data_IF_746975070241
#
_entry.id   IF_746975070241
#
_cell.length_a   1.000
_cell.length_b   1.000
_cell.length_c   1.000
_cell.angle_alpha   90.00
_cell.angle_beta   90.00
_cell.angle_gamma   90.00
#
_symmetry.space_group_name_H-M   'P 1'
#
loop_
_entity.id
_entity.type
_entity.pdbx_description
1 polymer ?
#
# COMPACT_ATOMS: atom_id res chain seq x y z
N UNK A 1 12.31 9.67 4.44
CA UNK A 1 13.25 8.67 5.64
C UNK A 1 13.87 7.57 4.88
N UNK A 2 14.70 7.35 5.20
CA UNK A 2 15.60 6.15 4.54
C UNK A 2 16.10 5.00 5.46
N UNK A 3 15.90 3.70 5.56
CA UNK A 3 16.18 2.94 6.66
C UNK A 3 16.66 1.65 5.93
N UNK A 4 17.60 0.85 6.83
CA UNK A 4 17.89 -0.47 6.51
C UNK A 4 16.90 -1.36 6.85
N UNK A 5 16.31 -2.37 5.88
CA UNK A 5 15.28 -3.18 6.34
C UNK A 5 16.22 -4.66 5.78
N UNK A 6 15.68 -5.54 6.47
CA UNK A 6 16.46 -6.85 5.69
C UNK A 6 18.06 -6.64 4.82
N UNK A 7 18.76 -5.86 5.42
CA UNK A 7 20.00 -5.58 4.65
C UNK A 7 19.75 -4.79 3.45
N UNK A 8 18.95 -4.46 2.95
CA UNK A 8 18.55 -3.26 1.96
C UNK A 8 18.05 -2.11 1.99
N UNK A 9 18.19 -0.89 1.37
CA UNK A 9 17.48 0.14 1.83
C UNK A 9 16.09 0.37 1.34
N UNK A 10 15.35 0.69 2.52
CA UNK A 10 13.81 1.30 2.32
C UNK A 10 13.34 2.79 2.50
N UNK A 11 12.29 3.02 1.77
CA UNK A 11 11.71 4.78 1.97
C UNK A 11 10.41 4.53 2.42
N UNK A 12 10.62 5.71 3.23
CA UNK A 12 8.92 6.16 3.90
C UNK A 12 8.59 7.35 3.74
N UNK A 13 8.54 8.33 3.08
CA UNK A 13 7.69 9.77 3.17
C UNK A 13 7.33 9.86 4.38
N UNK A 14 7.69 11.06 5.03
CA UNK A 14 7.06 11.44 6.44
C UNK A 14 6.05 12.92 6.62
N UNK A 15 5.74 13.10 5.43
CA UNK A 15 4.43 14.21 5.27
C UNK A 15 5.53 15.52 5.09
N UNK A 16 6.81 15.46 5.21
CA UNK A 16 7.43 16.45 5.18
C UNK A 16 8.10 17.30 6.79
N UNK A 17 7.90 16.58 7.30
CA UNK A 17 8.18 16.45 8.99
C UNK A 17 9.41 15.73 9.08
N UNK A 18 10.34 15.66 10.16
CA UNK A 18 11.11 14.98 10.81
C UNK A 18 10.18 13.66 11.40
N UNK A 19 10.89 12.87 11.78
CA UNK A 19 9.85 11.66 12.74
C UNK A 19 10.56 11.72 14.36
N UNK A 20 9.80 11.55 14.91
CA UNK A 20 9.77 11.85 16.45
C UNK A 20 9.05 10.74 16.98
N UNK A 21 10.25 9.51 17.39
CA UNK A 21 9.52 8.48 18.33
C UNK A 21 8.76 9.02 19.28
N UNK A 22 8.48 10.09 20.27
CA UNK A 22 7.60 9.96 20.95
C UNK A 22 5.97 10.40 20.43
N UNK A 23 6.28 10.76 19.23
CA UNK A 23 4.66 11.31 18.49
C UNK A 23 3.78 9.70 18.07
N UNK A 24 2.46 9.69 17.95
CA UNK A 24 1.84 8.56 17.64
C UNK A 24 1.88 8.62 16.24
N UNK A 25 2.51 7.51 15.68
CA UNK A 25 2.08 7.21 14.14
C UNK A 25 1.16 6.45 13.80
N UNK A 26 1.11 7.34 12.04
CA UNK A 26 0.10 6.37 11.23
C UNK A 26 1.12 6.02 9.95
N UNK A 27 1.05 4.86 9.51
CA UNK A 27 1.87 3.92 8.48
C UNK A 27 0.28 3.63 7.67
N UNK A 28 0.79 4.46 6.51
CA UNK A 28 0.15 3.97 4.98
C UNK A 28 0.49 3.17 3.68
N UNK A 29 0.07 1.90 3.88
CA UNK A 29 0.71 0.99 3.16
C UNK A 29 0.06 0.78 1.91
N UNK A 30 0.50 1.37 0.42
CA UNK A 30 -0.25 1.69 -0.68
C UNK A 30 -0.70 0.19 -1.49
N UNK A 31 -1.32 0.31 -2.27
CA UNK A 31 -1.94 -0.95 -3.21
C UNK A 31 -0.97 -1.63 -4.32
N UNK A 32 -1.82 -2.52 -5.15
CA UNK A 32 -0.40 -2.85 -6.51
C UNK A 32 -0.34 -2.27 -7.29
N UNK A 33 1.39 -2.18 -7.63
CA UNK A 33 2.17 -1.35 -8.27
C UNK A 33 2.16 0.37 -7.99
N UNK A 34 2.35 0.66 -7.26
CA UNK A 34 1.52 1.67 -6.62
C UNK A 34 3.07 2.59 -5.90
N UNK A 35 3.36 3.53 -5.23
CA UNK A 35 3.93 4.25 -4.28
C UNK A 35 3.30 5.22 -3.01
N UNK A 36 4.26 5.45 -1.98
CA UNK A 36 3.81 6.53 -1.24
C UNK A 36 3.35 7.45 -1.16
N UNK A 37 3.70 7.65 -2.93
CA UNK A 37 2.65 9.21 -3.50
C UNK A 37 0.92 9.23 -3.34
N UNK A 38 0.60 7.66 -3.45
CA UNK A 38 -1.26 7.67 -3.86
C UNK A 38 -1.11 8.20 -2.21
N UNK A 39 -1.04 8.22 -1.02
CA UNK A 39 -1.01 8.92 -0.16
C UNK A 39 -0.36 10.18 0.41
N UNK A 40 -0.19 11.11 -0.76
CA UNK A 40 0.51 12.31 -0.67
C UNK A 40 -0.99 13.22 0.28
N UNK A 41 -1.94 13.58 -0.16
CA UNK A 41 -2.92 14.13 0.61
C UNK A 41 -2.98 13.68 2.54
N UNK A 42 -3.08 12.70 2.46
CA UNK A 42 -3.39 11.89 4.12
C UNK A 42 -1.83 11.68 4.75
N UNK A 43 -1.18 11.87 4.14
CA UNK A 43 -0.16 11.69 4.27
C UNK A 43 0.60 13.18 5.57
N UNK A 44 0.93 14.28 4.28
CA UNK A 44 0.64 15.38 4.85
C UNK A 44 -0.41 16.15 5.60
N UNK A 45 -2.03 15.85 5.80
CA UNK A 45 -2.68 15.78 6.85
C UNK A 45 -2.67 15.65 7.70
N UNK A 46 -1.97 14.14 8.03
CA UNK A 46 -1.90 13.58 9.71
C UNK A 46 -0.08 14.49 9.86
N UNK A 47 0.48 14.30 9.54
CA UNK A 47 2.17 14.90 9.92
C UNK A 47 1.62 16.79 10.37
N UNK A 48 0.50 17.34 9.32
CA UNK A 48 0.27 19.06 9.93
C UNK A 48 -0.69 19.00 11.29
N UNK A 49 -1.30 17.88 11.33
CA UNK A 49 -1.58 17.57 12.85
C UNK A 49 -1.08 17.03 13.82
N UNK A 50 -0.04 17.08 14.04
CA UNK A 50 1.27 16.31 14.93
C UNK A 50 1.54 14.82 15.21
N UNK A 51 1.00 13.59 13.79
CA UNK A 51 1.55 12.93 14.20
C UNK A 51 3.11 12.41 13.22
N UNK A 52 3.22 11.21 14.03
CA UNK A 52 4.53 10.88 13.19
C UNK A 52 3.87 10.15 11.67
N UNK A 53 4.48 10.15 10.42
CA UNK A 53 3.92 9.65 9.53
C UNK A 53 4.64 8.93 9.01
N UNK A 54 4.66 7.59 8.31
CA UNK A 54 5.46 6.51 7.60
C UNK A 54 4.43 6.46 6.21
N UNK A 55 4.42 7.27 5.00
CA UNK A 55 3.89 6.39 3.86
C UNK A 55 4.71 5.80 2.89
N UNK A 56 4.96 4.24 3.20
CA UNK A 56 6.11 3.04 2.45
C UNK A 56 6.36 3.15 1.69
N UNK A 57 6.93 3.15 0.76
CA UNK A 57 7.14 2.14 -0.49
C UNK A 57 7.71 0.62 0.26
N UNK A 58 6.76 0.12 -0.81
CA UNK A 58 6.77 -1.41 -0.45
C UNK A 58 8.07 -2.03 -0.92
N UNK A 59 8.86 -3.54 -1.04
CA UNK A 59 10.37 -3.75 -1.46
C UNK A 59 10.07 -3.99 -2.82
N UNK A 60 10.82 -3.11 -3.48
CA UNK A 60 10.88 -3.06 -5.52
C UNK A 60 9.82 -2.39 -5.78
N UNK A 61 8.98 -1.34 -4.69
CA UNK A 61 8.47 -0.64 -5.50
C UNK A 61 9.25 1.24 -5.26
N UNK A 62 8.43 2.18 -5.91
CA UNK A 62 9.25 3.58 -5.86
C UNK A 62 10.48 3.35 -5.20
N UNK A 63 11.08 4.00 -4.29
CA UNK A 63 12.28 3.85 -3.46
C UNK A 63 13.05 3.20 -2.65
N UNK A 64 12.36 1.68 -2.29
CA UNK A 64 12.81 0.84 -1.72
C UNK A 64 13.42 -0.23 -2.60
N UNK A 65 14.84 -0.58 -2.08
CA UNK A 65 14.82 -1.72 -3.08
C UNK A 65 14.74 -3.19 -2.20
N UNK A 66 14.85 -4.38 -2.80
CA UNK A 66 14.78 -5.21 -2.72
C UNK A 66 13.59 -6.26 -3.60
N UNK A 67 14.24 -7.45 -3.66
CA UNK A 67 13.50 -8.21 -4.52
C UNK A 67 12.12 -8.06 -3.99
N UNK A 68 10.90 -8.14 -4.65
CA UNK A 68 9.42 -8.46 -4.33
C UNK A 68 8.91 -9.09 -3.74
N UNK A 69 8.30 -9.13 -2.54
CA UNK A 69 7.56 -10.02 -1.72
C UNK A 69 6.21 -10.60 -2.81
N UNK A 70 6.62 -12.29 -2.77
CA UNK A 70 5.58 -12.61 -3.66
C UNK A 70 4.04 -13.51 -2.62
N UNK A 71 3.88 -12.85 -1.55
CA UNK A 71 3.08 -13.25 -1.16
C UNK A 71 2.54 -11.71 0.24
N UNK A 72 1.59 -11.76 0.69
CA UNK A 72 0.72 -11.20 1.39
C UNK A 72 1.37 -11.36 2.82
N UNK A 73 1.93 -12.05 3.28
CA UNK A 73 2.51 -12.76 4.85
C UNK A 73 3.69 -12.43 4.52
N UNK A 74 4.38 -11.77 3.21
CA UNK A 74 5.92 -11.45 3.24
C UNK A 74 5.88 -10.46 3.51
N UNK A 75 5.13 -9.73 2.64
CA UNK A 75 5.05 -8.27 2.87
C UNK A 75 4.22 -7.70 4.42
N UNK A 76 3.33 -8.54 5.07
CA UNK A 76 3.41 -8.02 6.58
C UNK A 76 4.69 -7.88 7.31
N UNK A 77 5.48 -9.17 7.10
CA UNK A 77 6.29 -9.47 7.85
C UNK A 77 7.64 -8.34 7.42
N UNK A 78 7.77 -7.86 6.68
CA UNK A 78 8.77 -6.83 6.03
C UNK A 78 8.17 -5.21 6.51
N UNK A 79 6.57 -5.35 6.24
CA UNK A 79 6.58 -3.83 6.86
C UNK A 79 6.64 -4.23 8.60
N UNK A 80 6.44 -5.31 8.95
CA UNK A 80 6.87 -5.32 10.40
C UNK A 80 8.28 -5.07 10.89
N UNK A 81 9.31 -5.31 9.94
CA UNK A 81 10.39 -5.17 10.06
C UNK A 81 11.13 -3.60 9.74
N UNK A 82 10.21 -2.70 8.85
CA UNK A 82 10.36 -1.89 8.66
C UNK A 82 9.95 -0.84 10.02
N UNK A 83 8.90 -1.17 10.68
CA UNK A 83 8.59 -0.68 11.85
C UNK A 83 9.26 -0.65 13.09
N UNK A 84 9.94 -2.01 13.29
CA UNK A 84 10.69 -2.19 14.38
C UNK A 84 12.38 -1.39 13.82
N UNK A 85 12.82 -1.33 12.26
CA UNK A 85 13.80 -0.61 11.92
C UNK A 85 13.41 0.93 12.48
N UNK A 86 12.11 1.53 12.24
CA UNK A 86 12.02 2.75 13.08
C UNK A 86 11.81 3.24 14.32
N UNK A 87 11.95 2.11 15.11
CA UNK A 87 11.58 2.01 16.63
C UNK A 87 10.07 2.88 16.50
N UNK A 88 8.94 1.97 15.94
CA UNK A 88 8.05 2.66 16.16
C UNK A 88 7.36 1.17 16.92
N UNK A 89 7.16 1.66 18.01
CA UNK A 89 6.42 0.65 19.08
C UNK A 89 4.43 0.06 19.34
N UNK A 90 4.11 1.19 18.73
CA UNK A 90 2.60 1.23 18.12
C UNK A 90 1.95 2.00 17.47
N UNK A 91 1.40 1.52 16.26
CA UNK A 91 1.15 2.63 14.97
C UNK A 91 -0.66 2.02 14.45
N UNK A 92 -1.25 3.22 14.08
CA UNK A 92 -2.58 3.19 13.28
C UNK A 92 -1.96 3.03 11.65
N UNK A 93 -2.43 1.64 11.59
CA UNK A 93 -1.95 1.31 9.80
C UNK A 93 -3.02 1.30 8.94
N UNK A 94 -2.87 2.38 7.95
CA UNK A 94 -3.86 2.42 7.34
C UNK A 94 -3.45 1.25 5.64
N UNK A 95 -4.04 0.76 5.18
CA UNK A 95 -3.77 -0.11 3.79
C UNK A 95 -4.67 0.16 2.87
N UNK A 96 -4.40 0.57 1.74
CA UNK A 96 -5.44 0.31 0.19
C UNK A 96 -5.37 -0.69 -0.40
N UNK A 97 -6.02 -1.44 -0.66
CA UNK A 97 -6.45 -2.83 -2.00
C UNK A 97 -5.12 -3.97 -1.65
N UNK A 98 -4.27 -4.24 -1.75
CA UNK A 98 -3.25 -5.05 -1.39
C UNK A 98 -2.61 -4.57 0.07
N UNK A 99 -2.04 -3.64 -0.16
CA UNK A 99 -2.18 -3.00 1.40
C UNK A 99 -2.75 -2.89 2.47
N UNK A 100 -4.07 -3.16 1.99
CA UNK A 100 -5.24 -3.40 3.20
C UNK A 100 -5.02 -4.84 3.51
N UNK A 101 -4.72 -6.13 2.97
CA UNK A 101 -4.65 -7.11 3.00
C UNK A 101 -3.11 -7.54 3.84
N UNK A 102 -2.04 -6.86 3.69
CA UNK A 102 -0.73 -6.39 4.45
C UNK A 102 -1.01 -6.23 5.68
N UNK A 103 -2.20 -4.62 5.71
CA UNK A 103 -2.40 -4.41 7.15
C UNK A 103 -2.80 -5.53 8.12
N UNK A 104 -4.21 -5.98 7.52
CA UNK A 104 -4.66 -6.96 7.99
C UNK A 104 -4.02 -8.33 8.86
N UNK A 105 -3.06 -8.52 7.80
CA UNK A 105 -2.10 -10.00 8.15
C UNK A 105 -0.76 -9.37 9.19
N UNK A 106 -0.40 -8.36 8.97
CA UNK A 106 0.04 -7.55 10.01
C UNK A 106 -0.13 -7.53 11.61
N UNK A 107 -1.06 -6.89 11.59
CA UNK A 107 -2.31 -7.08 12.60
C UNK A 107 -2.55 -8.20 13.11
N UNK A 108 -2.81 -9.61 12.43
CA UNK A 108 -2.62 -10.54 12.88
C UNK A 108 -1.40 -11.19 13.36
N UNK A 109 -0.34 -10.92 12.93
CA UNK A 109 1.01 -11.46 13.09
C UNK A 109 1.33 -10.58 14.44
N UNK A 110 1.64 -9.42 14.29
CA UNK A 110 2.48 -8.15 15.55
C UNK A 110 1.17 -7.54 15.74
N UNK A 111 0.19 -7.69 16.66
CA UNK A 111 -0.81 -6.94 17.28
C UNK A 111 0.09 -6.15 18.06
N UNK A 112 1.07 -6.43 18.87
CA UNK A 112 1.96 -5.13 19.36
C UNK A 112 2.34 -4.45 18.75
N UNK A 113 2.26 -4.40 17.32
CA UNK A 113 2.75 -2.82 16.46
C UNK A 113 1.31 -2.19 15.73
N UNK A 114 0.24 -2.82 16.01
CA UNK A 114 -0.98 -2.26 14.90
C UNK A 114 -1.81 -1.66 16.53
N UNK A 115 -1.65 -0.46 16.74
CA UNK A 115 -3.05 0.07 17.84
C UNK A 115 -4.05 0.41 17.26
N UNK A 116 -4.54 0.60 15.70
CA UNK A 116 -5.71 0.68 14.97
C UNK A 116 -5.74 0.64 13.80
N UNK A 117 -6.57 -0.21 12.85
CA UNK A 117 -6.09 -0.99 11.72
C UNK A 117 -7.58 0.07 11.11
N UNK A 118 -7.29 0.33 9.58
CA UNK A 118 -8.14 1.10 8.58
C UNK A 118 -8.15 0.62 7.12
N UNK A 119 -8.90 -0.40 6.62
CA UNK A 119 -9.00 -0.85 5.19
C UNK A 119 -9.63 -0.29 4.76
N UNK A 120 -9.03 0.02 3.31
CA UNK A 120 -9.66 0.67 2.76
C UNK A 120 -9.31 0.30 1.09
N UNK A 121 -10.28 -0.54 0.45
CA UNK A 121 -10.98 -0.89 -0.81
C UNK A 121 -10.30 -2.50 -0.79
N UNK A 122 -10.80 -3.21 0.46
CA UNK A 122 -10.59 -4.42 0.84
C UNK A 122 -11.54 -5.22 0.35
N UNK A 123 -11.10 -6.78 0.26
CA UNK A 123 -12.03 -7.61 0.13
C UNK A 123 -11.13 -9.07 0.55
N UNK A 124 -11.75 -10.16 1.23
CA UNK A 124 -11.31 -11.31 1.73
C UNK A 124 -11.89 -12.35 1.29
N UNK A 125 -11.46 -13.12 0.39
CA UNK A 125 -10.56 -13.02 -0.90
C UNK A 125 -10.58 -12.33 -1.38
N UNK A 126 -9.39 -11.36 -2.10
CA UNK A 126 -9.43 -10.77 -3.00
C UNK A 126 -9.54 -11.05 -4.61
N UNK A 127 -11.15 -11.11 -5.33
CA UNK A 127 -11.21 -11.38 -6.65
C UNK A 127 -10.38 -10.98 -7.44
N UNK A 128 -9.30 -11.11 -8.01
CA UNK A 128 -8.41 -11.04 -9.21
C UNK A 128 -8.66 -12.22 -10.12
N UNK A 129 -9.27 -11.37 -10.97
CA UNK A 129 -9.83 -12.30 -12.08
C UNK A 129 -8.53 -12.68 -13.01
N UNK A 130 -8.99 -14.01 -13.55
CA UNK A 130 -8.02 -15.39 -14.15
C UNK A 130 -7.47 -13.76 -15.42
N UNK A 131 -8.14 -13.16 -16.42
CA UNK A 131 -8.51 -12.08 -17.29
C UNK A 131 -7.65 -11.29 -17.14
N UNK A 132 -7.37 -10.60 -15.65
CA UNK A 132 -6.48 -9.38 -15.15
C UNK A 132 -5.37 -9.80 -14.58
N UNK A 133 -5.04 -11.09 -14.23
CA UNK A 133 -3.85 -11.42 -14.05
C UNK A 133 -2.84 -11.78 -15.39
N UNK A 134 -3.55 -12.52 -16.45
CA UNK A 134 -2.96 -12.93 -17.70
C UNK A 134 -2.87 -11.52 -18.39
N UNK A 135 -3.60 -10.24 -18.76
CA UNK A 135 -3.18 -8.77 -18.95
C UNK A 135 -1.54 -8.53 -18.30
N UNK A 136 -1.67 -9.18 -16.60
CA UNK A 136 -1.09 -8.12 -15.96
C UNK A 136 0.80 -8.77 -16.49
N UNK A 137 0.47 -9.92 -16.70
CA UNK A 137 1.63 -10.93 -18.00
C UNK A 137 2.15 -10.46 -18.80
N UNK A 138 0.73 -10.27 -19.88
CA UNK A 138 1.37 -10.28 -21.39
C UNK A 138 1.15 -9.35 -21.69
N UNK A 139 0.47 -8.26 -20.82
CA UNK A 139 -0.25 -6.84 -21.44
C UNK A 139 -0.45 -6.10 -20.60
N UNK A 140 0.81 -5.61 -19.86
CA UNK A 140 0.70 -5.12 -18.64
C UNK A 140 -0.21 -3.41 -18.55
N UNK A 141 0.37 -2.97 -19.49
CA UNK A 141 -0.51 -1.88 -20.03
C UNK A 141 -2.14 -1.87 -19.77
N UNK A 142 -2.57 -2.98 -20.76
CA UNK A 142 -4.13 -3.63 -21.07
C UNK A 142 -4.57 -3.73 -19.22
N UNK A 143 -3.41 -3.98 -18.27
CA UNK A 143 -3.92 -4.44 -16.93
C UNK A 143 -4.48 -3.36 -16.01
N UNK A 144 -3.07 -2.60 -16.07
CA UNK A 144 -3.06 -1.19 -15.90
C UNK A 144 -4.55 -0.37 -16.25
N UNK A 145 -5.30 -0.05 -17.33
CA UNK A 145 -6.05 0.51 -17.71
C UNK A 145 -7.36 -0.03 -17.19
N UNK A 146 -7.36 -1.65 -17.37
CA UNK A 146 -8.48 -1.62 -16.47
C UNK A 146 -8.47 -1.94 -15.08
N UNK A 147 -7.77 -1.97 -13.90
CA UNK A 147 -7.37 -1.52 -13.19
C UNK A 147 -7.60 -0.13 -13.09
N UNK A 148 -7.77 0.69 -13.73
CA UNK A 148 -7.85 2.41 -13.06
C UNK A 148 -9.52 2.63 -13.90
N UNK A 149 -10.09 2.03 -14.72
CA UNK A 149 -11.28 1.53 -15.58
C UNK A 149 -12.28 1.34 -14.10
N UNK A 150 -11.54 0.12 -13.38
CA UNK A 150 -12.93 -0.39 -12.38
C UNK A 150 -12.82 0.53 -11.10
N UNK A 151 -11.42 1.44 -10.70
CA UNK A 151 -11.30 1.76 -9.36
C UNK A 151 -11.99 3.42 -9.65
N UNK A 152 -12.52 3.93 -10.68
CA UNK A 152 -12.91 5.47 -10.62
C UNK A 152 -14.64 5.17 -10.89
N UNK A 153 -15.65 6.16 -9.78
CA UNK A 153 -16.64 6.43 -10.30
C UNK A 153 -16.46 7.27 -11.56
N UNK A 154 -17.86 7.09 -12.93
CA UNK A 154 -18.00 7.46 -14.18
C UNK A 154 -17.87 8.83 -13.96
N UNK A 155 -18.72 9.43 -13.32
CA UNK A 155 -18.04 11.22 -12.80
C UNK A 155 -16.90 11.45 -12.54
N UNK A 156 -15.93 10.70 -12.31
CA UNK A 156 -14.11 11.02 -12.02
C UNK A 156 -13.58 10.44 -12.89
N UNK A 157 -14.42 9.44 -13.61
CA UNK A 157 -13.09 9.53 -15.25
C UNK A 157 -12.97 10.25 -16.03
N UNK A 158 -14.30 11.25 -16.26
CA UNK A 158 -14.46 12.58 -17.50
C UNK A 158 -13.80 13.71 -16.85
N UNK A 159 -13.86 13.59 -15.83
CA UNK A 159 -12.44 15.33 -15.38
C UNK A 159 -13.26 16.34 -14.45
N UNK A 160 -14.48 15.59 -14.16
CA UNK A 160 -15.67 16.47 -13.79
C UNK A 160 -16.24 16.48 -12.44
N UNK A 161 -14.61 16.15 -11.97
CA UNK A 161 -14.41 16.46 -10.25
C UNK A 161 -14.66 17.60 -9.83
N UNK A 162 -16.01 18.28 -9.54
CA UNK A 162 -15.77 19.60 -8.87
C UNK A 162 -14.78 19.40 -7.71
N UNK A 163 -14.67 18.67 -6.59
CA UNK A 163 -14.07 18.21 -5.56
C UNK A 163 -12.02 18.86 -6.20
N UNK A 164 -11.96 18.28 -7.29
CA UNK A 164 -10.71 18.05 -7.67
C UNK A 164 -10.56 18.56 -9.18
N UNK A 165 -10.57 20.27 -9.53
CA UNK A 165 -10.71 20.84 -10.45
C UNK A 165 -9.25 20.30 -10.80
N UNK A 166 -9.32 20.69 -12.19
CA UNK A 166 -7.88 20.75 -12.61
C UNK A 166 -7.29 19.19 -12.61
N UNK A 167 -7.74 18.02 -12.21
CA UNK A 167 -6.97 17.26 -12.00
C UNK A 167 -7.50 15.75 -12.88
N UNK A 168 -7.06 15.38 -13.39
CA UNK A 168 -7.15 13.73 -14.35
C UNK A 168 -7.04 12.61 -13.58
N UNK A 169 -7.96 12.53 -12.78
CA UNK A 169 -7.45 11.23 -11.15
C UNK A 169 -7.13 9.94 -11.91
N UNK A 170 -7.86 9.13 -13.03
CA UNK A 170 -7.54 7.83 -13.54
C UNK A 170 -6.18 8.34 -14.19
N UNK A 171 -5.63 9.03 -15.19
CA UNK A 171 -4.26 9.79 -15.89
C UNK A 171 -3.19 9.34 -14.79
N UNK A 172 -3.50 10.36 -13.65
CA UNK A 172 -2.45 10.12 -12.46
C UNK A 172 -2.14 9.09 -12.02
N UNK A 173 -3.20 8.33 -11.87
CA UNK A 173 -2.84 6.83 -11.37
C UNK A 173 -2.60 5.88 -12.34
N UNK A 174 -2.59 5.87 -13.75
CA UNK A 174 -1.99 5.47 -14.63
C UNK A 174 -0.42 5.96 -14.98
N UNK A 175 -0.30 6.97 -15.04
CA UNK A 175 0.68 7.68 -14.54
C UNK A 175 2.22 7.00 -13.22
N UNK A 176 1.37 6.93 -12.61
CA UNK A 176 2.02 6.05 -11.82
C UNK A 176 2.73 4.36 -12.05
N UNK A 177 1.45 3.84 -11.99
CA UNK A 177 1.59 2.60 -11.97
C UNK A 177 2.76 2.20 -13.43
N UNK A 178 2.92 3.21 -14.44
CA UNK A 178 3.76 2.91 -15.48
C UNK A 178 5.16 3.39 -15.29
N UNK A 179 5.08 4.02 -13.91
CA UNK A 179 6.58 4.21 -13.14
C UNK A 179 7.53 2.51 -12.40
N UNK A 180 6.63 1.78 -12.29
CA UNK A 180 6.90 0.55 -12.04
C UNK A 180 7.76 -0.22 -12.66
N UNK A 181 8.34 -1.33 -12.05
CA UNK A 181 9.28 -2.08 -13.42
C UNK A 181 8.27 -3.33 -13.82
N UNK A 182 9.05 -3.75 -15.13
CA UNK A 182 8.24 -4.98 -15.39
C UNK A 182 7.52 -5.83 -14.87
N UNK A 183 6.42 -6.12 -14.66
CA UNK A 183 6.02 -7.45 -13.60
C UNK A 183 6.05 -7.58 -12.29
N UNK A 184 6.06 -6.14 -11.62
CA UNK A 184 5.73 -5.74 -10.16
C UNK A 184 4.11 -5.88 -10.20
N UNK A 185 3.51 -5.65 -11.38
CA UNK A 185 1.91 -5.72 -11.49
C UNK A 185 1.11 -6.86 -10.97
N UNK A 186 1.91 -7.74 -12.11
CA UNK A 186 1.50 -9.36 -12.08
C UNK A 186 1.84 -9.85 -10.75
N UNK A 187 3.48 -9.77 -10.34
CA UNK A 187 3.54 -9.88 -9.14
C UNK A 187 2.26 -10.17 -7.86
N UNK A 188 1.99 -8.71 -7.56
CA UNK A 188 1.59 -8.26 -6.40
C UNK A 188 -0.22 -8.57 -6.45
N UNK A 189 -0.62 -8.31 -8.26
CA UNK A 189 -2.13 -9.40 -7.93
C UNK A 189 -1.78 -10.83 -7.85
N UNK A 190 -1.10 -11.33 -7.70
CA UNK A 190 -0.51 -13.16 -7.68
C UNK A 190 -0.85 -13.02 -6.35
N UNK A 191 -0.15 -12.11 -5.44
CA UNK A 191 -0.23 -12.31 -3.71
C UNK A 191 -1.57 -11.40 -3.64
N UNK A 192 -1.99 -11.26 -4.11
CA UNK A 192 -3.51 -10.42 -3.75
C UNK A 192 -4.31 -12.15 -3.81
N UNK A 193 -4.35 -12.23 -4.89
CA UNK A 193 -5.08 -13.83 -5.30
C UNK A 193 -4.97 -15.18 -4.56
N UNK A 194 -3.48 -15.18 -4.11
CA UNK A 194 -3.13 -16.41 -3.66
C UNK A 194 -3.65 -15.55 -1.74
N UNK A 195 -3.88 -15.12 -1.81
CA UNK A 195 -3.90 -14.53 -0.04
C UNK A 195 -5.71 -15.31 0.67
N UNK A 196 -5.83 -16.05 1.47
CA UNK A 196 -6.94 -16.49 2.11
C UNK A 196 -6.89 -16.65 3.59
N UNK A 197 -5.85 -16.22 3.52
CA UNK A 197 -5.70 -16.64 5.74
C UNK A 197 -6.34 -15.25 6.37
N UNK A 198 -6.89 -14.38 5.55
CA UNK A 198 -7.56 -13.56 6.38
C UNK A 198 -8.59 -13.40 7.06
N UNK A 199 -9.59 -14.65 6.76
CA UNK A 199 -10.94 -14.61 7.72
C UNK A 199 -10.51 -15.72 8.51
N UNK A 200 -9.02 -16.23 8.60
CA UNK A 200 -8.57 -16.58 9.91
C UNK A 200 -7.71 -16.21 10.95
N UNK A 201 -7.60 -14.54 10.59
CA UNK A 201 -6.95 -13.64 11.09
C UNK A 201 -8.19 -12.96 12.26
N UNK A 202 -9.29 -13.03 11.97
CA UNK A 202 -10.40 -12.44 12.83
C UNK A 202 -10.35 -12.94 14.21
N UNK A 203 -10.02 -14.07 14.59
CA UNK A 203 -10.73 -14.66 15.81
C UNK A 203 -9.77 -14.89 16.84
N UNK A 204 -8.21 -14.39 16.63
CA UNK A 204 -7.52 -14.22 17.63
C UNK A 204 -7.56 -12.97 19.09
N UNK A 205 -8.62 -12.30 18.23
CA UNK A 205 -8.32 -10.41 19.30
C UNK A 205 -10.20 -10.24 19.23
N UNK A 206 -10.56 -11.03 19.37
CA UNK A 206 -12.07 -10.15 20.14
C UNK A 206 -11.96 -10.34 21.37
#
# INVERSE_FOLDING_TARGET
MKLIVNGKPAYAYTGTRAFNPAQRTAVFIHGAANDHSVWALQSRYFAWHGWNVLAIDLPGHGQSNGPLCTSIEALADWVAALLDAAEVKAAVVIGHSMGSLTALELAARRADLVSKLALVGSAVPMAVGDALLDAALNAEEKAQRMIVDWSFAPNSQLGNNHKVPGSWLPGNSLALMRRMAKGVLHNDLAACKAYVNGLSADHKHA
#
